data_IF_630984891867
#
_entry.id   IF_630984891867
#
_cell.length_a   1.000
_cell.length_b   1.000
_cell.length_c   1.000
_cell.angle_alpha   90.00
_cell.angle_beta   90.00
_cell.angle_gamma   90.00
#
_symmetry.space_group_name_H-M   'P 1'
#
loop_
_entity.id
_entity.type
_entity.pdbx_description
1 polymer ?
#
# COMPACT_ATOMS: atom_id res chain seq x y z
N UNK A 1 4.68 -3.42 36.55
CA UNK A 1 4.31 -3.49 35.22
C UNK A 1 5.81 -3.69 34.73
N UNK A 2 6.29 -4.98 34.20
CA UNK A 2 5.30 -6.25 33.81
C UNK A 2 6.03 -6.45 32.62
N UNK A 3 7.05 -7.90 32.46
CA UNK A 3 7.80 -8.11 31.45
C UNK A 3 6.60 -8.69 30.39
N UNK A 4 5.37 -9.02 30.26
CA UNK A 4 4.59 -9.49 29.60
C UNK A 4 3.83 -8.06 28.69
N UNK A 5 3.98 -6.70 28.68
CA UNK A 5 3.79 -5.73 27.83
C UNK A 5 4.89 -5.46 26.53
N UNK A 6 6.01 -6.33 26.76
CA UNK A 6 6.88 -6.47 25.87
C UNK A 6 6.90 -6.65 24.72
N UNK A 7 6.05 -8.15 25.06
CA UNK A 7 5.91 -9.79 24.51
C UNK A 7 4.64 -9.09 23.70
N UNK A 8 3.46 -8.42 24.09
CA UNK A 8 2.71 -7.86 23.04
C UNK A 8 3.19 -7.27 21.91
N UNK A 9 4.08 -6.62 21.51
CA UNK A 9 4.32 -5.67 20.33
C UNK A 9 4.95 -6.70 19.23
N UNK A 10 5.59 -7.87 19.33
CA UNK A 10 6.40 -8.70 18.68
C UNK A 10 5.22 -9.31 17.83
N UNK A 11 4.16 -9.33 17.49
CA UNK A 11 2.90 -9.74 16.35
C UNK A 11 2.10 -9.28 15.92
N UNK A 12 2.89 -8.30 15.81
CA UNK A 12 1.51 -7.20 14.42
C UNK A 12 1.58 -8.11 13.36
N UNK A 13 1.06 -9.32 13.62
CA UNK A 13 0.47 -10.02 12.11
C UNK A 13 -0.70 -9.47 11.74
N UNK A 14 -0.92 -8.80 10.46
CA UNK A 14 -1.80 -8.42 10.03
C UNK A 14 -3.13 -9.47 10.17
N UNK A 15 -4.30 -9.07 11.23
CA UNK A 15 -5.29 -9.75 10.75
C UNK A 15 -6.15 -10.56 9.96
N UNK A 16 -5.94 -9.43 8.51
CA UNK A 16 -6.36 -10.32 7.47
C UNK A 16 -5.64 -10.98 6.47
N UNK A 17 -4.24 -11.80 6.56
CA UNK A 17 -3.72 -11.69 5.64
C UNK A 17 -2.09 -11.60 5.78
N UNK A 18 -1.62 -12.58 4.99
CA UNK A 18 0.29 -11.92 4.50
C UNK A 18 0.07 -11.96 3.44
N UNK A 19 0.03 -10.78 3.03
CA UNK A 19 0.26 -10.15 1.67
C UNK A 19 1.01 -11.12 0.37
N UNK A 20 2.55 -10.90 1.14
CA UNK A 20 3.00 -11.58 0.37
C UNK A 20 3.07 -13.51 -0.36
N UNK A 21 2.15 -13.95 0.30
CA UNK A 21 1.33 -15.61 0.00
C UNK A 21 0.05 -15.60 -0.26
N UNK A 22 -0.36 -14.21 -1.24
CA UNK A 22 -1.34 -14.28 -2.35
C UNK A 22 -0.72 -14.04 -3.96
N UNK A 23 -1.15 -14.93 -4.84
CA UNK A 23 -1.13 -15.25 -5.86
C UNK A 23 -1.49 -13.96 -6.63
N UNK A 24 -0.94 -13.17 -7.32
CA UNK A 24 -1.61 -11.83 -8.33
C UNK A 24 -0.91 -12.53 -10.00
N UNK A 25 -1.80 -12.12 -10.71
CA UNK A 25 -1.87 -11.77 -12.00
C UNK A 25 -0.65 -10.45 -12.28
N UNK A 26 -1.32 -9.40 -11.63
CA UNK A 26 -0.94 -7.98 -11.66
C UNK A 26 -2.33 -7.58 -11.97
N UNK A 27 -1.14 -6.48 -12.82
CA UNK A 27 -2.71 -5.41 -14.15
C UNK A 27 -2.80 -6.13 -14.80
N UNK A 28 -3.84 -5.94 -15.82
CA UNK A 28 -4.28 -6.03 -17.20
C UNK A 28 -3.72 -4.98 -17.61
N UNK A 29 -3.63 -5.20 -19.60
CA UNK A 29 -2.61 -4.57 -20.40
C UNK A 29 -3.41 -3.29 -20.15
N UNK A 30 -4.85 -3.33 -20.07
CA UNK A 30 -5.68 -1.73 -20.37
C UNK A 30 -5.14 -0.83 -18.69
N UNK A 31 -5.00 -1.75 -18.05
CA UNK A 31 -4.58 -0.94 -16.99
C UNK A 31 -3.00 -0.64 -17.14
N UNK A 32 -2.53 -1.19 -17.36
CA UNK A 32 -0.87 -0.56 -17.88
C UNK A 32 -0.35 0.35 -18.84
N UNK A 33 -1.63 0.75 -19.40
CA UNK A 33 -1.25 1.16 -21.19
C UNK A 33 -1.93 2.83 -20.04
N UNK A 34 -2.90 3.00 -19.35
CA UNK A 34 -3.04 4.30 -18.55
C UNK A 34 -1.78 4.77 -18.01
N UNK A 35 -1.11 4.22 -17.35
CA UNK A 35 0.14 4.04 -16.89
C UNK A 35 1.35 4.50 -17.74
N UNK A 36 1.69 4.38 -18.36
CA UNK A 36 2.31 4.03 -19.51
C UNK A 36 3.52 3.75 -19.48
N UNK A 37 3.22 2.16 -18.47
CA UNK A 37 4.94 1.58 -17.59
C UNK A 37 5.16 1.16 -18.99
N UNK A 38 6.73 1.36 -18.88
CA UNK A 38 7.94 0.73 -19.92
C UNK A 38 7.79 -0.84 -19.40
N UNK A 39 7.57 -0.71 -18.03
CA UNK A 39 7.74 -2.56 -17.07
C UNK A 39 7.07 -2.35 -16.35
N UNK A 40 6.21 -3.81 -16.66
CA UNK A 40 4.92 -4.27 -15.87
C UNK A 40 5.70 -4.26 -14.06
N UNK A 41 5.15 -3.75 -13.29
CA UNK A 41 5.35 -3.53 -11.69
C UNK A 41 6.31 -2.04 -10.84
N UNK A 42 6.25 -1.28 -12.15
CA UNK A 42 6.94 -0.28 -11.62
C UNK A 42 6.19 0.62 -11.05
N UNK A 43 6.89 1.36 -9.82
CA UNK A 43 5.73 1.70 -8.48
C UNK A 43 6.08 4.03 -8.85
N UNK A 44 5.68 3.68 -9.81
CA UNK A 44 5.57 5.41 -10.20
C UNK A 44 4.69 6.23 -9.39
N UNK A 45 4.11 6.11 -8.87
CA UNK A 45 3.59 6.64 -7.47
C UNK A 45 4.82 6.42 -6.03
N UNK A 46 5.31 6.24 -5.83
CA UNK A 46 6.10 5.81 -4.74
C UNK A 46 6.47 7.54 -4.31
N UNK A 47 7.09 8.13 -4.79
CA UNK A 47 7.84 9.53 -4.68
C UNK A 47 6.62 10.35 -4.02
N UNK A 48 4.99 10.21 -4.35
CA UNK A 48 3.95 10.76 -3.69
C UNK A 48 3.11 10.30 -2.41
N UNK A 49 3.17 8.85 -2.69
CA UNK A 49 2.77 8.25 -1.69
C UNK A 49 3.57 8.06 -0.12
N UNK A 50 4.93 8.58 -0.58
CA UNK A 50 5.56 9.07 0.77
C UNK A 50 5.26 10.25 1.82
N UNK A 51 4.76 11.11 0.70
CA UNK A 51 3.88 12.29 1.56
C UNK A 51 2.64 11.92 2.46
N UNK A 52 1.79 10.45 2.17
CA UNK A 52 1.32 10.31 3.48
C UNK A 52 1.57 8.54 4.38
N UNK A 53 2.82 8.39 4.16
CA UNK A 53 3.65 7.02 4.94
C UNK A 53 3.21 7.09 6.47
N UNK A 54 3.32 8.16 6.89
CA UNK A 54 3.25 8.17 8.56
C UNK A 54 1.75 7.70 8.38
N UNK A 55 0.37 8.87 7.93
CA UNK A 55 -1.06 7.99 8.15
C UNK A 55 -1.26 6.92 7.88
N UNK A 56 -0.66 6.30 7.27
CA UNK A 56 -0.79 5.30 6.14
C UNK A 56 -0.18 3.92 7.28
N UNK A 57 0.61 4.18 7.99
CA UNK A 57 1.87 3.29 9.10
C UNK A 57 0.48 3.30 10.24
N UNK A 58 0.14 4.93 10.67
CA UNK A 58 -0.59 4.91 12.10
C UNK A 58 -2.40 4.25 11.55
N UNK A 59 -2.37 4.57 10.71
CA UNK A 59 -4.40 3.57 10.19
C UNK A 59 -3.91 2.43 9.90
N UNK A 60 -2.61 2.24 9.34
CA UNK A 60 -2.43 0.05 9.21
C UNK A 60 -2.12 -0.07 10.23
N UNK A 61 -2.24 0.24 11.63
CA UNK A 61 -1.38 -0.18 12.67
C UNK A 61 -3.22 -0.46 13.36
N UNK A 62 -3.48 0.88 13.34
CA UNK A 62 -4.78 1.22 14.39
C UNK A 62 -5.70 0.03 14.02
N UNK A 63 -5.77 -0.35 12.52
CA UNK A 63 -6.84 -1.15 12.06
C UNK A 63 -6.19 -2.39 11.72
N UNK A 64 -5.10 -2.66 12.19
CA UNK A 64 -4.21 -4.09 11.83
C UNK A 64 -4.26 -4.79 10.90
N UNK A 65 -4.31 -3.54 9.73
CA UNK A 65 -4.32 -4.16 8.29
C UNK A 65 -2.85 -3.84 7.73
N UNK A 66 -2.28 -4.09 6.72
CA UNK A 66 -0.59 -4.18 5.99
C UNK A 66 -0.57 -2.48 5.60
N UNK A 67 0.09 -1.30 5.88
CA UNK A 67 0.36 -0.39 5.19
C UNK A 67 0.38 -0.81 3.57
N UNK A 68 0.90 -2.02 3.13
CA UNK A 68 1.19 -1.43 1.58
C UNK A 68 0.09 -2.04 1.15
N UNK A 69 -0.96 -2.61 1.47
CA UNK A 69 -2.33 -2.52 0.97
C UNK A 69 -3.10 -1.19 0.91
N UNK A 70 -2.92 -0.35 1.89
CA UNK A 70 -3.18 0.38 2.33
C UNK A 70 -2.80 1.51 0.84
N UNK A 71 -1.34 1.38 0.91
CA UNK A 71 -0.63 2.84 -0.11
C UNK A 71 -1.08 1.92 -1.61
N UNK A 72 -1.37 0.54 -2.07
CA UNK A 72 -1.76 0.04 -2.98
C UNK A 72 -2.80 0.38 -3.48
N UNK A 73 -3.92 0.54 -2.68
CA UNK A 73 -5.74 1.32 -2.87
C UNK A 73 -5.61 2.58 -3.08
N UNK A 74 -4.67 3.10 -2.66
CA UNK A 74 -4.52 5.16 -2.92
C UNK A 74 -3.88 4.93 -3.81
N UNK A 75 -2.88 4.82 -4.65
CA UNK A 75 -2.25 4.38 -6.00
C UNK A 75 -3.18 3.95 -6.94
N UNK A 76 -4.46 2.91 -6.71
CA UNK A 76 -4.87 2.40 -7.80
C UNK A 76 -6.25 3.32 -7.82
N UNK A 77 -6.54 3.90 -6.74
CA UNK A 77 -7.94 4.81 -7.07
C UNK A 77 -7.63 6.45 -7.38
N UNK A 78 -6.63 6.90 -6.97
CA UNK A 78 -6.07 8.46 -7.26
C UNK A 78 -4.81 8.86 -7.34
N UNK A 79 -4.26 7.48 -7.98
CA UNK A 79 -2.63 8.14 -8.09
C UNK A 79 -1.74 8.77 -6.78
N UNK A 80 -2.22 8.43 -5.91
CA UNK A 80 -2.12 9.48 -4.38
C UNK A 80 -2.03 10.74 -4.81
N UNK A 81 -3.52 10.81 -5.22
CA UNK A 81 -4.01 12.32 -5.66
C UNK A 81 -3.40 13.11 -6.48
N UNK A 82 -2.94 12.48 -7.62
CA UNK A 82 -2.25 13.49 -8.84
C UNK A 82 -3.84 12.82 -9.61
N UNK A 83 -4.04 14.26 -9.86
CA UNK A 83 -5.49 14.70 -10.89
C UNK A 83 -4.19 15.36 -12.04
N UNK A 84 -4.65 14.50 -13.54
CA UNK A 84 -4.12 15.06 -14.92
C UNK A 84 -5.32 16.34 -14.83
N UNK A 85 -4.85 17.50 -15.26
CA UNK A 85 -6.14 18.68 -15.65
C UNK A 85 -6.14 17.95 -17.32
N UNK A 86 -7.24 18.00 -17.69
CA UNK A 86 -7.85 17.66 -18.97
C UNK A 86 -7.29 18.79 -19.27
N UNK A 87 -6.53 19.47 -20.26
CA UNK A 87 -6.59 20.11 -21.30
C UNK A 87 -7.31 20.07 -22.48
#
# INVERSE_FOLDING_TARGET
LGFQVIFSMLFLAYLYGDMLKIDTTGASEVTAKQYKLTLMGENIDLARIEKYKSTIIKVGSTKQMDPAVIAAIISRESRAGWFKSKG
#
